data_IF_044847732099
#
_entry.id   IF_044847732099
#
_cell.length_a   1.000
_cell.length_b   1.000
_cell.length_c   1.000
_cell.angle_alpha   90.00
_cell.angle_beta   90.00
_cell.angle_gamma   90.00
#
_symmetry.space_group_name_H-M   'P 1'
#
loop_
_entity.id
_entity.type
_entity.pdbx_description
1 polymer ?
#
# COMPACT_ATOMS: atom_id res chain seq x y z
N UNK A 1 -1.23 18.58 -23.15
CA UNK A 1 -2.00 19.00 -21.78
C UNK A 1 -2.19 17.53 -21.36
N UNK A 2 -1.95 17.51 -19.50
CA UNK A 2 -2.48 16.03 -18.81
C UNK A 2 -4.16 15.49 -19.14
N UNK A 3 -3.96 14.18 -19.27
CA UNK A 3 -5.47 13.27 -19.34
C UNK A 3 -5.47 12.81 -17.80
N UNK A 4 -4.03 12.51 -17.56
CA UNK A 4 -4.84 11.81 -16.06
C UNK A 4 -2.99 12.26 -14.98
N UNK A 5 -3.94 12.30 -13.97
CA UNK A 5 -3.30 12.48 -12.64
C UNK A 5 -3.13 11.39 -11.62
N UNK A 6 -2.09 10.47 -11.47
CA UNK A 6 -2.02 9.64 -10.49
C UNK A 6 -1.24 10.02 -9.34
N UNK A 7 -1.84 10.23 -8.19
CA UNK A 7 -1.16 10.55 -7.00
C UNK A 7 -1.03 9.59 -5.67
N UNK A 8 0.27 9.99 -5.15
CA UNK A 8 0.16 9.13 -4.14
C UNK A 8 -0.32 9.65 -2.84
N UNK A 9 -0.44 9.00 -1.65
CA UNK A 9 -1.63 9.19 -0.70
C UNK A 9 -0.54 9.70 0.78
N UNK A 10 0.14 8.90 0.99
CA UNK A 10 1.03 9.52 2.48
C UNK A 10 2.23 10.00 1.99
N UNK A 11 2.34 11.26 2.41
CA UNK A 11 3.39 11.96 2.52
C UNK A 11 2.99 12.85 1.38
N UNK A 12 2.39 12.75 0.59
CA UNK A 12 1.87 13.46 -0.71
C UNK A 12 0.29 13.90 -0.94
N UNK A 13 -0.85 13.24 -1.03
CA UNK A 13 -1.84 13.98 -0.86
C UNK A 13 -2.38 14.11 0.46
N UNK A 14 -1.99 13.75 1.47
CA UNK A 14 -2.39 13.42 2.78
C UNK A 14 -1.71 14.43 3.40
N UNK A 15 -2.35 14.88 4.53
CA UNK A 15 -1.69 15.92 5.06
C UNK A 15 -1.38 14.65 6.29
N UNK A 16 -0.83 15.39 7.87
CA UNK A 16 -0.02 14.49 9.28
C UNK A 16 -1.68 14.02 9.53
N UNK A 17 -2.57 14.13 9.23
CA UNK A 17 -4.06 13.87 10.03
C UNK A 17 -4.35 12.98 9.04
N UNK A 18 -4.33 12.17 8.01
CA UNK A 18 -4.68 11.78 6.98
C UNK A 18 -5.75 12.16 6.25
N UNK A 19 -5.65 13.49 5.91
CA UNK A 19 -6.91 14.37 5.67
C UNK A 19 -6.34 14.70 3.90
N UNK A 20 -7.17 14.61 2.82
CA UNK A 20 -6.70 15.77 2.18
C UNK A 20 -7.23 17.06 2.72
N UNK A 21 -6.45 18.12 1.99
CA UNK A 21 -6.55 19.51 2.51
C UNK A 21 -7.50 20.53 1.16
N UNK A 22 -8.43 21.37 1.81
CA UNK A 22 -9.15 21.74 1.24
C UNK A 22 -8.57 22.40 -0.15
N UNK A 23 -7.78 22.87 0.17
CA UNK A 23 -7.29 23.22 -1.20
C UNK A 23 -7.06 22.51 -2.15
N UNK A 24 -6.26 21.19 -1.71
CA UNK A 24 -6.03 20.15 -2.41
C UNK A 24 -7.41 19.35 -3.26
N UNK A 25 -8.04 19.22 -2.64
CA UNK A 25 -9.89 19.06 -3.19
C UNK A 25 -10.31 19.78 -4.22
N UNK A 26 -10.25 20.99 -3.88
CA UNK A 26 -10.90 22.18 -4.88
C UNK A 26 -10.29 21.68 -5.99
N UNK A 27 -8.12 21.91 -6.09
CA UNK A 27 -7.76 21.70 -7.39
C UNK A 27 -8.00 20.33 -7.80
N UNK A 28 -8.49 19.34 -7.61
CA UNK A 28 -8.25 18.17 -7.88
C UNK A 28 -9.71 18.30 -8.62
N UNK A 29 -10.98 18.33 -8.02
CA UNK A 29 -11.88 18.54 -8.58
C UNK A 29 -12.58 19.47 -9.52
N UNK A 30 -11.89 20.55 -9.53
CA UNK A 30 -11.54 21.44 -10.88
C UNK A 30 -10.73 20.82 -12.27
N UNK A 31 -9.72 19.97 -11.88
CA UNK A 31 -8.89 19.08 -12.45
C UNK A 31 -9.94 18.58 -13.70
N UNK A 32 -10.45 17.67 -12.57
CA UNK A 32 -11.63 16.74 -12.94
C UNK A 32 -12.71 16.95 -13.55
N UNK A 33 -13.41 18.17 -13.47
CA UNK A 33 -14.80 18.61 -14.44
C UNK A 33 -13.82 19.45 -15.76
N UNK A 34 -12.51 19.20 -15.40
CA UNK A 34 -11.94 19.81 -16.85
C UNK A 34 -11.85 18.40 -17.99
N UNK A 35 -12.13 17.37 -17.39
CA UNK A 35 -12.06 15.82 -18.17
C UNK A 35 -10.81 15.12 -17.38
N UNK A 36 -9.92 16.11 -16.83
CA UNK A 36 -8.80 15.23 -16.21
C UNK A 36 -9.37 14.01 -15.44
N UNK A 37 -8.55 12.25 -15.77
CA UNK A 37 -8.69 11.65 -14.52
C UNK A 37 -7.66 11.60 -13.44
N UNK A 38 -7.82 11.08 -12.12
CA UNK A 38 -8.09 11.70 -11.37
C UNK A 38 -8.22 10.01 -10.45
N UNK A 39 -6.85 9.89 -10.31
CA UNK A 39 -5.97 8.48 -10.11
C UNK A 39 -5.52 8.21 -8.52
N UNK A 40 -6.23 7.58 -7.69
CA UNK A 40 -5.38 7.60 -6.15
C UNK A 40 -4.33 6.50 -6.32
N UNK A 41 -2.94 6.20 -6.08
CA UNK A 41 -1.98 4.96 -5.91
C UNK A 41 -1.73 5.38 -5.25
N UNK A 42 -2.07 3.69 -4.06
CA UNK A 42 -1.02 3.47 -2.94
C UNK A 42 -0.99 2.30 -2.63
N UNK A 43 0.18 2.11 -1.19
CA UNK A 43 0.17 0.73 -1.26
C UNK A 43 -0.64 0.54 0.25
N UNK A 44 -1.40 1.52 -0.15
CA UNK A 44 -2.92 0.58 1.27
C UNK A 44 -3.94 -0.03 0.55
N UNK A 45 -4.51 -0.89 1.79
CA UNK A 45 -5.54 -2.02 1.08
C UNK A 45 -6.67 -1.04 0.29
N UNK A 46 -7.57 -2.02 -0.28
CA UNK A 46 -8.42 -1.19 -1.04
C UNK A 46 -9.36 -0.74 -0.54
N UNK A 47 -10.04 -0.81 0.81
CA UNK A 47 -11.14 -0.18 1.49
C UNK A 47 -10.47 0.84 2.01
N UNK A 48 -9.16 1.30 2.74
CA UNK A 48 -8.70 2.50 2.96
C UNK A 48 -8.59 3.42 2.37
N UNK A 49 -8.26 3.12 0.78
CA UNK A 49 -8.27 3.94 -0.79
C UNK A 49 -9.85 4.57 -0.91
N UNK A 50 -10.43 3.25 -1.03
CA UNK A 50 -11.93 3.71 -0.92
C UNK A 50 -12.37 4.83 -0.42
N UNK A 51 -12.05 4.57 0.97
CA UNK A 51 -12.71 6.06 2.11
C UNK A 51 -12.00 6.97 1.63
N UNK A 52 -11.10 7.06 0.97
CA UNK A 52 -10.26 8.82 0.64
C UNK A 52 -10.37 9.22 -0.84
N UNK A 53 -10.77 8.04 -1.53
CA UNK A 53 -11.21 8.53 -2.49
C UNK A 53 -13.08 8.99 -2.49
N UNK A 54 -13.46 8.86 -1.54
CA UNK A 54 -14.98 8.86 -1.63
C UNK A 54 -15.07 10.19 -0.91
N UNK A 55 -14.08 10.58 -0.19
CA UNK A 55 -14.06 11.87 0.49
C UNK A 55 -13.30 13.09 -0.90
N UNK A 56 -13.10 13.00 -1.67
CA UNK A 56 -12.22 13.30 -3.10
C UNK A 56 -13.56 13.32 -3.56
N UNK A 57 -14.45 12.51 -4.04
CA UNK A 57 -15.90 12.41 -4.87
C UNK A 57 -15.63 12.97 -6.54
N UNK A 58 -14.82 12.67 -6.96
CA UNK A 58 -14.67 12.58 -8.13
C UNK A 58 -13.71 11.81 -9.25
N UNK A 59 -13.06 10.79 -8.02
CA UNK A 59 -12.55 9.93 -9.04
C UNK A 59 -13.45 8.57 -9.24
N UNK A 60 -12.47 7.58 -10.31
CA UNK A 60 -13.29 6.61 -10.49
C UNK A 60 -12.38 5.21 -10.80
N UNK A 61 -11.22 5.45 -10.91
CA UNK A 61 -10.03 4.72 -10.79
C UNK A 61 -8.52 4.68 -9.84
N UNK A 62 -9.01 3.30 -8.42
CA UNK A 62 -7.80 3.27 -7.62
C UNK A 62 -6.84 2.34 -7.70
N UNK A 63 -5.79 3.07 -7.09
CA UNK A 63 -4.25 1.62 -7.56
C UNK A 63 -4.24 2.02 -5.99
N UNK A 64 -4.29 0.26 -5.69
CA UNK A 64 -4.25 -0.42 -4.59
C UNK A 64 -2.86 -1.31 -4.41
N UNK A 65 -2.38 -1.65 -2.95
CA UNK A 65 -1.21 -2.40 -2.73
C UNK A 65 -0.35 -2.28 -3.75
N UNK A 66 0.62 -0.73 -3.76
CA UNK A 66 1.63 -0.42 -4.76
C UNK A 66 1.14 -1.11 -6.03
N UNK A 67 0.30 -1.03 -6.80
CA UNK A 67 0.05 -1.29 -8.01
C UNK A 67 -0.34 -2.79 -8.31
N UNK A 68 -0.67 -3.73 -7.22
CA UNK A 68 -1.07 -5.45 -7.15
C UNK A 68 -2.66 -5.16 -7.78
N UNK A 69 -3.16 -4.11 -7.42
CA UNK A 69 -4.57 -4.50 -8.03
C UNK A 69 -5.14 -2.75 -8.51
N UNK A 70 -6.43 -2.36 -9.43
CA UNK A 70 -6.64 -1.44 -9.58
C UNK A 70 -8.37 -1.77 -9.86
N UNK A 71 -9.17 -0.99 -8.76
CA UNK A 71 -10.35 -0.47 -8.56
C UNK A 71 -11.54 0.17 -9.45
N UNK A 72 -12.34 -0.06 -9.92
CA UNK A 72 -13.13 0.82 -10.56
C UNK A 72 -14.50 1.19 -9.40
N UNK A 73 -14.51 2.30 -8.88
CA UNK A 73 -15.14 3.17 -8.03
C UNK A 73 -16.51 2.71 -8.74
N UNK A 74 -16.99 3.15 -9.72
CA UNK A 74 -18.18 2.70 -9.98
C UNK A 74 -19.00 1.51 -10.25
N UNK A 75 -17.90 0.96 -11.37
CA UNK A 75 -18.22 -0.59 -11.67
C UNK A 75 -18.35 -1.49 -10.32
N UNK A 76 -17.58 -0.96 -8.86
CA UNK A 76 -17.56 -1.75 -8.03
C UNK A 76 -16.73 -3.08 -7.98
N UNK A 77 -15.74 -3.10 -9.10
CA UNK A 77 -14.84 -4.57 -9.53
C UNK A 77 -13.53 -3.92 -9.75
N UNK A 78 -12.47 -5.44 -9.15
CA UNK A 78 -11.57 -5.36 -10.01
C UNK A 78 -11.58 -5.53 -10.94
N UNK A 79 -10.76 -4.32 -12.10
CA UNK A 79 -10.21 -4.25 -13.54
C UNK A 79 -8.80 -5.10 -14.13
N UNK A 80 -7.98 -4.93 -12.90
CA UNK A 80 -6.67 -5.70 -12.76
C UNK A 80 -6.05 -5.59 -11.79
N UNK A 81 -5.47 -6.82 -11.57
CA UNK A 81 -4.55 -7.20 -10.45
C UNK A 81 -3.35 -8.17 -10.84
N UNK A 82 -2.60 -8.53 -9.82
CA UNK A 82 -1.51 -8.62 -9.58
C UNK A 82 -1.08 -9.63 -7.97
N UNK A 83 -1.59 -10.29 -7.91
CA UNK A 83 -1.67 -10.96 -6.44
C UNK A 83 -0.23 -11.89 -6.03
N UNK A 84 0.12 -11.84 -5.22
CA UNK A 84 0.70 -13.01 -4.40
C UNK A 84 0.27 -14.33 -4.66
N UNK A 85 0.73 -15.51 -5.20
CA UNK A 85 0.12 -16.83 -5.34
C UNK A 85 0.11 -17.71 -3.35
N UNK A 86 -1.31 -17.76 -3.02
CA UNK A 86 -1.03 -18.69 -2.15
C UNK A 86 0.35 -19.39 -1.17
N UNK A 87 0.42 -20.21 -2.29
CA UNK A 87 1.99 -20.86 -2.00
C UNK A 87 3.26 -19.98 -2.08
N UNK A 88 3.29 -19.21 -2.28
CA UNK A 88 4.68 -18.21 -2.24
C UNK A 88 4.34 -17.18 -1.12
N UNK A 89 2.97 -17.08 -0.83
CA UNK A 89 2.56 -16.50 0.78
C UNK A 89 3.12 -16.82 1.68
N UNK A 90 2.98 -18.52 1.48
CA UNK A 90 3.08 -19.41 2.67
C UNK A 90 4.60 -19.19 2.69
N UNK A 91 5.90 -19.66 1.48
CA UNK A 91 7.25 -19.68 1.61
C UNK A 91 7.84 -18.36 2.29
N UNK A 92 6.87 -17.28 2.05
CA UNK A 92 7.45 -15.68 2.61
C UNK A 92 7.18 -16.22 3.92
N UNK A 93 5.76 -16.53 4.25
CA UNK A 93 6.19 -16.43 5.86
C UNK A 93 6.66 -17.57 6.70
N UNK A 94 7.06 -18.86 6.09
CA UNK A 94 7.87 -19.91 6.83
C UNK A 94 9.28 -18.85 7.15
N UNK A 95 10.11 -18.31 6.04
CA UNK A 95 10.91 -17.24 5.81
C UNK A 95 10.84 -16.45 7.14
N UNK A 96 10.17 -15.76 7.20
CA UNK A 96 10.16 -15.00 8.34
C UNK A 96 9.70 -15.06 10.01
N UNK A 97 9.12 -16.56 9.93
CA UNK A 97 9.12 -16.90 10.88
C UNK A 97 10.74 -18.40 11.26
N UNK A 98 11.39 -18.83 10.44
CA UNK A 98 12.35 -19.26 10.47
C UNK A 98 13.58 -18.19 10.72
N UNK A 99 13.18 -16.96 10.67
CA UNK A 99 14.18 -15.88 10.90
C UNK A 99 14.01 -15.06 12.20
N UNK A 100 12.62 -15.19 12.95
CA UNK A 100 11.93 -14.53 14.37
C UNK A 100 11.59 -13.18 13.59
N UNK A 101 11.25 -12.67 12.25
CA UNK A 101 11.43 -11.38 11.53
C UNK A 101 10.10 -11.12 11.95
N UNK A 102 9.65 -9.61 11.78
CA UNK A 102 8.26 -9.02 12.15
C UNK A 102 8.00 -8.92 10.95
N UNK A 103 6.93 -9.47 10.52
CA UNK A 103 5.85 -9.21 9.23
C UNK A 103 4.23 -8.90 9.53
N UNK A 104 4.11 -8.71 8.26
CA UNK A 104 2.13 -8.40 8.34
C UNK A 104 1.72 -8.48 7.32
N UNK A 105 1.09 -8.80 6.94
CA UNK A 105 0.63 -9.24 5.00
C UNK A 105 -0.48 -8.08 4.66
N UNK A 106 -1.47 -7.68 3.56
CA UNK A 106 -2.51 -7.42 3.42
C UNK A 106 -3.27 -7.80 2.25
N UNK A 107 -4.48 -8.01 2.49
CA UNK A 107 -5.40 -8.85 1.53
C UNK A 107 -6.06 -7.30 1.20
N UNK A 108 -6.96 -7.61 0.02
CA UNK A 108 -7.96 -6.64 -0.33
C UNK A 108 -8.33 -5.56 0.62
N UNK A 109 -9.07 -6.25 1.81
CA UNK A 109 -9.83 -5.52 2.65
C UNK A 109 -9.56 -5.25 4.16
N UNK A 110 -7.95 -5.99 4.51
CA UNK A 110 -7.65 -5.85 5.59
C UNK A 110 -5.99 -6.04 5.45
N UNK A 111 -5.57 -5.53 7.20
CA UNK A 111 -4.41 -5.99 7.32
C UNK A 111 -4.05 -6.88 8.34
N UNK A 112 -3.04 -8.39 8.15
CA UNK A 112 -3.24 -9.10 9.20
C UNK A 112 -1.77 -9.18 9.58
N UNK A 113 -1.71 -9.27 11.19
CA UNK A 113 -0.74 -9.63 11.99
C UNK A 113 -0.70 -10.62 13.07
N UNK A 114 0.56 -10.45 13.60
CA UNK A 114 0.14 -11.44 14.92
C UNK A 114 0.29 -10.58 16.19
N UNK A 115 0.29 -9.42 16.03
CA UNK A 115 0.34 -8.02 17.08
C UNK A 115 0.40 -6.40 16.29
N UNK A 116 0.38 -5.73 17.48
CA UNK A 116 0.48 -4.41 16.75
C UNK A 116 1.83 -3.56 16.88
N UNK A 117 2.13 -3.71 15.95
CA UNK A 117 3.93 -3.24 15.74
C UNK A 117 4.18 -2.67 14.31
N UNK A 118 5.08 -1.87 14.59
CA UNK A 118 5.65 -1.15 13.19
C UNK A 118 4.08 -0.31 12.20
N UNK A 119 4.27 -0.77 11.44
CA UNK A 119 3.14 -0.25 10.31
C UNK A 119 1.42 -0.53 10.85
N UNK A 120 1.64 -1.34 11.50
CA UNK A 120 -0.07 -2.14 11.95
C UNK A 120 -0.53 -1.08 13.05
N UNK A 121 0.95 -0.72 13.71
CA UNK A 121 0.27 0.43 14.96
C UNK A 121 0.01 1.49 14.47
N UNK A 122 0.54 1.98 12.85
CA UNK A 122 0.04 3.52 12.62
C UNK A 122 -1.35 3.23 12.01
N UNK A 123 -1.82 2.52 11.63
CA UNK A 123 -3.40 2.03 11.06
C UNK A 123 -3.83 2.44 12.50
N UNK A 124 -3.72 1.64 13.60
CA UNK A 124 -4.59 1.83 14.64
C UNK A 124 -4.47 3.30 15.18
N UNK A 125 -3.51 3.57 15.27
CA UNK A 125 -3.62 5.19 15.69
C UNK A 125 -4.48 6.51 14.31
N UNK A 126 -4.56 5.85 13.53
CA UNK A 126 -5.13 6.57 12.37
C UNK A 126 -6.67 5.99 12.99
N UNK A 127 -6.93 4.74 12.96
CA UNK A 127 -8.33 3.96 13.00
C UNK A 127 -9.30 5.10 14.69
N UNK A 128 -8.35 5.22 15.08
CA UNK A 128 -8.95 6.03 16.55
C UNK A 128 -9.48 7.40 16.20
N UNK A 129 -9.11 8.30 15.47
CA UNK A 129 -9.81 9.28 15.39
C UNK A 129 -10.88 8.70 13.53
N UNK A 130 -11.15 7.45 13.46
CA UNK A 130 -12.13 7.53 11.92
C UNK A 130 -12.98 6.82 12.95
N UNK A 131 -14.52 7.16 12.39
CA UNK A 131 -15.89 6.60 12.29
C UNK A 131 -15.19 5.53 11.95
N UNK A 132 -16.41 3.83 12.40
CA UNK A 132 -16.25 2.17 12.66
C UNK A 132 -16.11 2.09 10.46
N UNK A 133 -17.25 2.61 10.30
CA UNK A 133 -17.31 2.14 8.44
C UNK A 133 -15.97 2.60 7.85
N UNK A 134 -14.67 3.56 8.32
CA UNK A 134 -13.96 4.40 7.98
C UNK A 134 -12.56 3.93 8.10
N UNK A 135 -12.70 2.98 9.15
CA UNK A 135 -11.17 2.09 9.60
C UNK A 135 -10.93 1.10 9.12
N UNK A 136 -9.29 1.00 9.29
CA UNK A 136 -8.48 0.36 7.98
C UNK A 136 -8.97 -0.99 9.18
N UNK A 137 -9.61 -2.01 8.39
CA UNK A 137 -9.83 -3.59 9.02
C UNK A 137 -8.38 -3.97 9.67
N UNK A 138 -7.69 -4.08 10.90
CA UNK A 138 -6.52 -4.76 11.22
C UNK A 138 -7.25 -6.27 11.76
N UNK A 139 -6.88 -7.34 11.68
CA UNK A 139 -6.69 -8.43 12.13
C UNK A 139 -5.36 -9.09 12.77
N UNK A 140 -5.72 -9.34 13.59
CA UNK A 140 -4.39 -10.17 14.94
C UNK A 140 -4.86 -11.76 14.77
N UNK A 141 -3.93 -12.15 14.51
CA UNK A 141 -3.92 -13.88 14.10
C UNK A 141 -2.48 -14.55 14.73
N UNK A 142 -2.31 -15.56 15.78
CA UNK A 142 -1.40 -15.65 16.46
C UNK A 142 -0.47 -16.82 15.53
N UNK A 143 -1.11 -17.89 14.62
CA UNK A 143 -0.36 -18.19 13.45
C UNK A 143 -1.49 -17.93 12.14
N UNK A 144 -0.24 -17.37 11.41
CA UNK A 144 -0.81 -16.72 10.15
C UNK A 144 -0.46 -17.64 9.27
N UNK A 145 0.60 -18.77 9.21
CA UNK A 145 0.63 -19.96 8.21
C UNK A 145 -1.07 -20.25 7.89
N UNK A 146 -1.04 -20.99 9.42
CA UNK A 146 -2.31 -21.56 8.88
C UNK A 146 -3.64 -20.72 8.83
N UNK A 147 -3.55 -19.81 9.18
CA UNK A 147 -4.91 -18.30 8.52
C UNK A 147 -4.70 -18.34 6.90
N UNK A 148 -3.76 -18.32 6.60
CA UNK A 148 -3.36 -18.18 5.35
C UNK A 148 -3.33 -19.41 4.59
N UNK A 149 -3.04 -20.30 5.00
CA UNK A 149 -3.49 -21.69 3.92
C UNK A 149 -4.87 -22.01 4.50
N UNK A 150 -5.84 -21.56 5.61
CA UNK A 150 -7.32 -21.79 5.13
C UNK A 150 -7.92 -20.59 4.74
N UNK A 151 -7.46 -19.37 4.17
CA UNK A 151 -7.84 -18.12 3.50
C UNK A 151 -8.79 -18.72 2.23
N UNK A 152 -9.84 -18.34 1.88
CA UNK A 152 -10.02 -18.39 1.38
C UNK A 152 -10.91 -17.18 0.31
N UNK A 153 -11.52 -16.59 -0.72
CA UNK A 153 -11.75 -15.76 -1.77
C UNK A 153 -11.23 -14.09 -0.98
N UNK A 154 -10.15 -14.28 -0.36
CA UNK A 154 -9.28 -13.28 -0.47
C UNK A 154 -7.61 -13.27 -0.88
N UNK A 155 -8.04 -12.19 -1.53
CA UNK A 155 -6.43 -12.16 -1.85
C UNK A 155 -5.21 -11.20 -1.75
N UNK A 156 -3.95 -11.94 -1.62
CA UNK A 156 -2.80 -11.06 -1.01
C UNK A 156 -1.90 -10.33 -2.16
N UNK A 157 -1.90 -9.14 -1.04
CA UNK A 157 -1.38 -7.68 -2.49
C UNK A 157 0.10 -7.86 -1.78
N UNK A 158 0.22 -7.47 -0.44
CA UNK A 158 1.89 -7.81 -0.72
C UNK A 158 1.92 -7.76 0.67
N UNK A 159 3.22 -8.19 1.21
CA UNK A 159 3.66 -8.13 2.91
C UNK A 159 5.04 -6.92 2.93
N UNK A 160 4.73 -6.67 4.35
CA UNK A 160 5.70 -5.98 5.14
C UNK A 160 6.56 -6.41 5.92
N UNK A 161 8.02 -6.40 6.17
CA UNK A 161 8.47 -6.98 6.44
C UNK A 161 9.57 -6.06 7.14
N UNK A 162 10.12 -6.10 8.60
CA UNK A 162 10.98 -5.19 9.60
C UNK A 162 11.61 -5.75 10.34
N UNK A 163 12.64 -5.08 10.99
CA UNK A 163 13.74 -5.60 11.99
C UNK A 163 14.36 -4.32 12.50
N UNK A 164 14.53 -4.74 13.58
CA UNK A 164 15.47 -3.27 14.42
C UNK A 164 16.83 -3.96 14.13
N UNK A 165 17.08 -5.26 14.04
CA UNK A 165 18.80 -5.65 13.68
C UNK A 165 18.60 -6.08 12.16
N UNK A 166 20.22 -5.08 11.93
CA UNK A 166 20.60 -5.57 10.20
C UNK A 166 20.39 -6.53 9.81
N UNK A 167 21.27 -7.43 10.26
CA UNK A 167 22.02 -8.73 10.28
C UNK A 167 20.54 -9.69 9.91
N UNK A 168 19.93 -9.59 10.55
CA UNK A 168 18.71 -10.51 11.14
C UNK A 168 17.66 -10.42 9.23
N UNK A 169 17.27 -8.72 9.16
CA UNK A 169 17.13 -8.46 8.30
C UNK A 169 17.62 -8.67 6.99
N UNK A 170 18.64 -8.45 6.79
CA UNK A 170 19.42 -8.70 5.55
C UNK A 170 19.52 -10.13 5.34
N UNK A 171 19.70 -11.34 6.49
CA UNK A 171 19.40 -12.57 6.17
C UNK A 171 18.11 -13.18 5.66
N UNK A 172 17.15 -12.37 6.27
CA UNK A 172 15.62 -12.60 5.88
C UNK A 172 15.67 -12.40 4.38
N UNK A 173 15.80 -11.01 3.62
CA UNK A 173 15.81 -10.77 2.25
C UNK A 173 16.58 -11.41 1.52
N UNK A 174 17.98 -11.96 1.97
CA UNK A 174 18.22 -12.59 1.10
C UNK A 174 17.94 -14.01 0.43
N UNK A 175 16.94 -14.36 1.48
CA UNK A 175 16.04 -15.73 1.57
C UNK A 175 15.05 -15.36 0.58
N UNK A 176 14.11 -14.30 0.91
CA UNK A 176 13.43 -14.03 -0.03
C UNK A 176 13.31 -13.85 -1.12
N UNK A 177 14.12 -13.19 -1.73
CA UNK A 177 14.84 -13.02 -3.38
C UNK A 177 15.12 -14.13 -4.40
N UNK A 178 15.48 -15.49 -3.16
CA UNK A 178 14.97 -16.54 -4.14
C UNK A 178 13.97 -17.09 -4.65
N UNK A 179 13.08 -16.88 -4.11
CA UNK A 179 11.45 -17.26 -4.41
C UNK A 179 11.02 -16.41 -5.72
N UNK A 180 10.83 -17.20 -6.89
CA UNK A 180 10.73 -16.85 -8.40
C UNK A 180 9.60 -16.10 -8.50
N UNK A 181 9.40 -15.09 -9.19
CA UNK A 181 8.20 -14.38 -9.16
C UNK A 181 7.35 -13.55 -8.27
N UNK A 182 8.67 -13.07 -7.49
CA UNK A 182 8.58 -11.79 -6.41
C UNK A 182 9.28 -11.01 -6.37
N UNK A 183 8.80 -9.66 -6.26
CA UNK A 183 9.36 -8.74 -5.78
C UNK A 183 10.08 -8.57 -4.42
N UNK A 184 11.46 -7.91 -4.21
CA UNK A 184 11.31 -7.59 -2.86
C UNK A 184 12.25 -6.02 -2.64
N UNK A 185 11.37 -5.20 -2.61
CA UNK A 185 11.19 -3.54 -2.61
C UNK A 185 13.16 -3.35 -1.63
N UNK A 186 13.19 -2.81 -2.92
CA UNK A 186 15.00 -2.58 -1.94
C UNK A 186 14.92 -1.42 -1.46
N UNK A 187 14.91 -1.15 0.08
CA UNK A 187 14.74 -0.39 1.25
C UNK A 187 16.35 0.06 1.35
N UNK A 188 16.89 0.84 0.79
CA UNK A 188 18.24 0.75 1.57
C UNK A 188 18.06 1.81 3.07
N UNK A 189 17.38 1.93 3.33
CA UNK A 189 16.86 3.35 4.87
C UNK A 189 15.95 2.64 5.51
N UNK A 190 16.85 2.62 6.99
CA UNK A 190 15.78 3.04 8.18
C UNK A 190 14.39 3.67 8.45
N UNK A 191 13.97 2.84 8.16
CA UNK A 191 12.44 3.79 8.73
C UNK A 191 12.41 4.68 9.87
N UNK A 192 12.41 5.99 10.06
CA UNK A 192 11.88 6.69 11.73
C UNK A 192 10.91 6.99 11.60
N UNK A 193 9.66 6.39 12.44
CA UNK A 193 8.69 6.97 12.99
C UNK A 193 8.98 7.79 14.33
N UNK A 194 7.96 8.95 13.85
CA UNK A 194 8.21 9.25 15.45
C UNK A 194 6.71 9.31 15.59
N UNK A 195 6.50 8.33 17.25
CA UNK A 195 4.71 8.53 17.72
C UNK A 195 4.98 9.65 18.78
N UNK A 196 3.89 10.52 18.67
CA UNK A 196 3.52 11.16 19.61
C UNK A 196 3.01 10.92 20.51
N UNK A 197 2.84 10.63 21.68
CA UNK A 197 2.11 10.16 22.99
C UNK A 197 2.29 11.13 24.17
N UNK A 198 1.71 11.97 24.07
CA UNK A 198 1.41 12.92 24.88
C UNK A 198 2.11 14.62 24.80
N UNK A 199 3.29 14.24 25.47
CA UNK A 199 4.45 15.12 25.75
C UNK A 199 5.39 14.29 24.66
N UNK A 200 5.56 13.45 25.27
CA UNK A 200 7.17 12.80 24.37
C UNK A 200 6.86 12.29 23.00
N UNK A 201 8.24 12.36 22.43
CA UNK A 201 7.99 12.21 20.68
C UNK A 201 9.35 10.65 21.32
N UNK A 202 8.42 9.51 20.92
CA UNK A 202 9.28 8.23 20.32
C UNK A 202 9.68 7.73 19.24
N UNK A 203 10.99 7.82 18.89
CA UNK A 203 11.75 8.12 17.80
C UNK A 203 11.96 6.50 17.74
N UNK A 204 10.96 5.57 16.99
CA UNK A 204 11.50 4.10 16.36
C UNK A 204 12.15 3.84 15.28
N UNK A 205 13.79 3.85 15.08
CA UNK A 205 14.43 2.93 14.00
C UNK A 205 13.93 1.36 13.73
N UNK A 206 13.70 1.26 12.46
CA UNK A 206 13.95 -0.28 11.91
C UNK A 206 14.33 -0.09 10.51
N UNK A 207 14.97 -1.44 9.88
CA UNK A 207 14.75 -1.47 8.46
C UNK A 207 13.67 -1.95 8.15
N UNK A 208 13.39 -2.21 6.67
CA UNK A 208 11.67 -1.87 6.35
C UNK A 208 11.91 -2.82 5.30
N UNK A 209 11.31 -3.11 4.45
CA UNK A 209 10.67 -3.48 3.20
C UNK A 209 9.12 -4.14 2.87
N UNK A 210 9.26 -4.36 1.70
CA UNK A 210 7.98 -4.70 1.16
C UNK A 210 8.35 -6.13 0.18
N UNK A 211 7.47 -6.83 -0.02
CA UNK A 211 7.45 -7.57 -0.97
C UNK A 211 6.01 -7.66 -1.93
N UNK A 212 6.00 -8.25 -2.99
CA UNK A 212 5.03 -8.47 -4.12
C UNK A 212 4.93 -9.28 -4.53
N UNK A 213 4.06 -9.59 -5.76
CA UNK A 213 4.18 -10.39 -6.83
C UNK A 213 5.20 -9.79 -7.75
N UNK A 214 5.77 -10.42 -8.50
CA UNK A 214 6.86 -9.84 -9.73
C UNK A 214 5.72 -8.92 -10.53
N UNK A 215 6.54 -7.63 -11.09
CA UNK A 215 6.11 -6.31 -11.78
C UNK A 215 5.20 -5.77 -11.07
N UNK A 216 5.30 -5.71 -9.74
CA UNK A 216 4.11 -4.55 -9.02
C UNK A 216 4.67 -3.61 -8.72
N UNK A 217 4.30 -2.76 -9.34
CA UNK A 217 4.54 -1.31 -9.24
C UNK A 217 3.38 -0.52 -9.25
N UNK A 218 3.94 0.98 -8.71
CA UNK A 218 2.75 2.38 -8.70
C UNK A 218 2.92 2.52 -10.24
N UNK A 219 3.49 2.23 -10.97
CA UNK A 219 4.15 2.91 -12.58
C UNK A 219 3.13 1.62 -13.69
N UNK A 220 4.04 0.69 -12.91
CA UNK A 220 2.94 -0.76 -14.30
C UNK A 220 1.21 -0.81 -13.92
N UNK A 221 0.69 -0.57 -12.72
CA UNK A 221 -0.43 0.26 -13.01
C UNK A 221 -1.06 0.97 -13.53
N UNK A 222 -0.36 2.16 -13.21
CA UNK A 222 -0.54 3.80 -14.36
C UNK A 222 -0.92 3.12 -15.73
N UNK A 223 0.64 2.79 -16.37
CA UNK A 223 1.12 2.42 -17.41
C UNK A 223 -0.24 1.44 -18.06
N UNK A 224 -0.94 0.59 -17.64
CA UNK A 224 -2.03 -0.45 -17.43
C UNK A 224 -3.44 0.11 -17.79
N UNK A 225 -3.72 1.08 -17.09
CA UNK A 225 -5.12 2.29 -16.81
C UNK A 225 -4.54 3.05 -18.03
N UNK A 226 -3.74 3.67 -17.96
CA UNK A 226 -3.49 4.62 -19.57
C UNK A 226 -3.77 3.88 -20.42
N UNK A 227 -3.45 2.92 -21.12
CA UNK A 227 -3.12 2.23 -22.12
C UNK A 227 -5.03 1.69 -22.49
N UNK A 228 -5.80 1.25 -21.06
CA UNK A 228 -6.98 0.72 -21.36
C UNK A 228 -8.26 2.13 -21.51
N UNK A 229 -7.36 3.57 -20.92
CA UNK A 229 -8.22 4.76 -21.26
C UNK A 229 -7.98 5.41 -22.35
N UNK A 230 -6.67 4.71 -23.50
CA UNK A 230 -6.37 5.42 -24.76
C UNK A 230 -5.18 6.60 -24.61
N UNK A 231 -4.74 6.88 -23.37
CA UNK A 231 -4.15 7.98 -22.91
C UNK A 231 -2.75 7.70 -23.10
N UNK A 232 -2.01 8.32 -23.78
CA UNK A 232 -0.58 8.51 -23.92
C UNK A 232 0.39 9.22 -22.50
N UNK A 233 1.49 8.11 -22.52
CA UNK A 233 2.50 8.60 -21.87
C UNK A 233 2.75 10.37 -20.94
N UNK A 234 2.73 10.89 -22.20
CA UNK A 234 3.05 12.35 -22.54
C UNK A 234 2.32 12.90 -21.97
N UNK A 235 0.89 12.34 -21.67
CA UNK A 235 -0.68 13.04 -20.97
C UNK A 235 -0.32 12.61 -19.90
N UNK A 236 0.04 11.93 -19.29
CA UNK A 236 0.12 11.49 -17.80
C UNK A 236 0.96 12.72 -16.73
N UNK A 237 0.76 12.76 -15.63
CA UNK A 237 1.07 13.70 -14.35
C UNK A 237 1.07 12.56 -13.20
N UNK A 238 2.21 12.48 -12.72
CA UNK A 238 2.41 11.62 -11.79
C UNK A 238 3.07 12.54 -10.62
N UNK A 239 2.48 11.67 -9.16
CA UNK A 239 2.88 12.97 -7.54
C UNK A 239 3.31 12.19 -6.70
N UNK A 240 4.64 12.02 -6.24
CA UNK A 240 5.03 10.93 -4.95
C UNK A 240 6.11 11.56 -3.90
N UNK A 241 6.58 10.88 -3.47
CA UNK A 241 7.05 11.07 -2.69
C UNK A 241 8.63 10.57 -1.95
N UNK A 242 8.03 8.85 -2.09
CA UNK A 242 8.84 7.80 -1.48
C UNK A 242 9.39 6.95 -2.43
N UNK A 243 10.13 5.59 -2.09
CA UNK A 243 10.61 4.83 -2.74
C UNK A 243 9.71 4.08 -3.60
N UNK A 244 8.68 3.58 -3.17
CA UNK A 244 7.93 2.99 -4.26
C UNK A 244 7.32 4.17 -5.04
N UNK A 245 7.48 4.82 -5.35
CA UNK A 245 6.65 6.19 -6.46
C UNK A 245 7.93 6.48 -7.20
N UNK A 246 9.25 5.71 -7.06
CA UNK A 246 10.67 6.15 -7.82
C UNK A 246 10.30 5.55 -9.26
N UNK A 247 9.52 4.53 -9.82
CA UNK A 247 9.05 4.21 -11.25
C UNK A 247 7.96 5.11 -11.66
N UNK A 248 7.03 5.62 -10.95
CA UNK A 248 5.96 6.65 -11.79
C UNK A 248 6.57 8.49 -11.71
N UNK A 249 7.56 9.11 -11.22
CA UNK A 249 7.60 9.65 -11.25
C UNK A 249 9.29 10.33 -12.51
#
# INVERSE_FOLDING_TARGET
>A
MYKLIAIDLDGTLLNTYGQISQKNKEVLLKAAQNGVEIVLASGRPTNSVKNIANDLGKNKYIICGNGSLIYDLQKEQIIYDKFIEKRKALQIIEICEKNSIYYNLYTENMVIAKNLDNNVLFYQYENANKIESKKTKINLVEDIYKYVENLENENILKFTISDKNSIIFNSCIRKLREIKNIDVLDVAHMSRKVIKSGTEEVSIGYYYTEVSSQNVDKWNAIEWLSKKLEINKEEIMTIGDNVNDKLMI
#
